data_IF_956305629654
#
_entry.id   IF_956305629654
#
_cell.length_a   1.000
_cell.length_b   1.000
_cell.length_c   1.000
_cell.angle_alpha   90.00
_cell.angle_beta   90.00
_cell.angle_gamma   90.00
#
_symmetry.space_group_name_H-M   'P 1'
#
loop_
_entity.id
_entity.type
_entity.pdbx_description
1 polymer ?
#
# COMPACT_ATOMS: atom_id res chain seq x y z
N UNK A 1 9.06 12.05 -9.87
CA UNK A 1 8.39 11.96 -8.36
C UNK A 1 8.84 12.79 -7.58
N UNK A 2 7.51 13.40 -7.07
CA UNK A 2 7.58 14.09 -5.51
C UNK A 2 7.80 13.47 -4.42
N UNK A 3 7.94 13.66 -3.27
CA UNK A 3 8.05 12.85 -1.83
C UNK A 3 7.23 13.99 -0.86
N UNK A 4 6.19 13.91 -0.32
CA UNK A 4 6.00 14.86 0.88
C UNK A 4 5.82 13.87 2.06
N UNK A 5 6.29 14.46 3.26
CA UNK A 5 6.01 14.15 4.71
C UNK A 5 5.30 14.65 5.53
N UNK A 6 3.78 14.33 5.40
CA UNK A 6 2.58 14.77 6.62
C UNK A 6 2.59 14.30 7.90
N UNK A 7 3.59 14.52 8.83
CA UNK A 7 3.17 14.10 10.04
C UNK A 7 2.88 15.54 11.37
N UNK A 8 2.01 14.96 12.08
CA UNK A 8 1.34 15.39 13.39
C UNK A 8 2.39 16.13 14.12
N UNK A 9 2.44 17.46 14.37
CA UNK A 9 3.26 18.47 15.64
C UNK A 9 3.62 17.50 16.40
N UNK A 10 2.63 16.64 17.29
CA UNK A 10 3.52 15.56 18.12
C UNK A 10 4.64 15.13 18.03
N UNK A 11 4.84 14.56 16.77
CA UNK A 11 6.14 13.47 16.04
C UNK A 11 7.38 14.89 15.93
N UNK A 12 8.12 13.69 16.83
CA UNK A 12 9.65 14.53 16.84
C UNK A 12 10.28 13.99 15.73
N UNK A 13 11.28 14.97 15.59
CA UNK A 13 12.18 14.44 14.23
C UNK A 13 11.96 14.38 12.69
N UNK A 14 11.09 15.29 12.47
CA UNK A 14 10.38 15.14 11.36
C UNK A 14 11.12 15.14 9.75
N UNK A 15 12.70 16.11 10.49
CA UNK A 15 13.80 16.04 9.27
C UNK A 15 14.34 14.97 8.79
N UNK A 16 14.55 14.06 9.98
CA UNK A 16 15.27 12.76 9.48
C UNK A 16 14.15 11.80 9.00
N UNK A 17 13.15 11.66 9.62
CA UNK A 17 12.03 11.05 8.99
C UNK A 17 11.72 11.33 7.61
N UNK A 18 11.23 12.62 7.02
CA UNK A 18 11.47 12.69 5.49
C UNK A 18 12.79 12.11 4.81
N UNK A 19 13.65 12.59 5.24
CA UNK A 19 15.34 11.79 4.40
C UNK A 19 15.19 10.24 4.78
N UNK A 20 14.43 9.70 5.60
CA UNK A 20 14.34 8.29 5.65
C UNK A 20 13.24 8.13 4.42
N UNK A 21 12.05 8.51 4.64
CA UNK A 21 10.96 8.59 3.69
C UNK A 21 11.33 8.41 2.25
N UNK A 22 12.10 9.47 1.99
CA UNK A 22 12.86 9.89 0.73
C UNK A 22 13.29 8.43 0.03
N UNK A 23 14.49 8.41 1.05
CA UNK A 23 15.57 7.44 0.67
C UNK A 23 14.78 5.94 0.43
N UNK A 24 13.55 5.22 1.69
CA UNK A 24 13.10 4.08 0.98
C UNK A 24 12.41 4.51 0.00
N UNK A 25 11.57 5.17 0.04
CA UNK A 25 10.27 5.32 -1.84
C UNK A 25 11.06 5.22 -2.71
N UNK A 26 12.05 5.73 -2.73
CA UNK A 26 13.43 6.07 -4.35
C UNK A 26 13.81 5.10 -4.25
N UNK A 27 14.00 4.24 -3.46
CA UNK A 27 14.45 2.58 -3.35
C UNK A 27 13.30 1.54 -4.16
N UNK A 28 12.76 1.89 -3.36
CA UNK A 28 10.94 0.91 -3.36
C UNK A 28 10.39 0.92 -4.42
N UNK A 29 10.61 2.18 -4.92
CA UNK A 29 9.37 2.80 -6.12
C UNK A 29 10.11 3.37 -7.54
N UNK A 30 11.58 3.32 -7.31
CA UNK A 30 12.52 4.04 -8.24
C UNK A 30 12.27 3.72 -9.43
N UNK A 31 12.03 2.18 -9.90
CA UNK A 31 11.79 1.99 -11.56
C UNK A 31 10.06 2.52 -11.96
N UNK A 32 9.13 2.62 -10.87
CA UNK A 32 8.13 3.51 -10.90
C UNK A 32 7.90 5.12 -11.11
N UNK A 33 9.24 5.53 -10.83
CA UNK A 33 9.09 6.91 -10.77
C UNK A 33 8.97 7.80 -11.67
N UNK A 34 8.78 7.04 -13.32
CA UNK A 34 8.20 7.79 -14.66
C UNK A 34 6.66 7.98 -14.64
N UNK A 35 6.44 6.87 -13.91
CA UNK A 35 4.63 6.96 -14.03
C UNK A 35 4.03 7.16 -12.38
N UNK A 36 4.72 7.36 -11.31
CA UNK A 36 4.38 8.31 -10.21
C UNK A 36 4.64 9.57 -9.92
N UNK A 37 3.40 10.48 -10.35
CA UNK A 37 4.02 11.88 -9.66
C UNK A 37 3.62 12.51 -8.81
N UNK A 38 3.59 11.94 -7.54
CA UNK A 38 3.84 12.49 -5.81
C UNK A 38 3.68 11.09 -5.23
N UNK A 39 4.03 10.98 -4.10
CA UNK A 39 4.42 10.12 -2.76
C UNK A 39 3.52 11.09 -1.67
N UNK A 40 2.87 10.71 -1.19
CA UNK A 40 2.86 11.22 0.21
C UNK A 40 2.47 10.54 1.63
N UNK A 41 3.13 10.99 2.48
CA UNK A 41 3.07 10.53 3.41
C UNK A 41 2.84 10.60 4.87
N UNK A 42 1.50 10.55 5.42
CA UNK A 42 0.54 10.88 7.08
C UNK A 42 1.37 10.21 7.81
N UNK A 43 2.09 10.33 8.94
CA UNK A 43 2.29 9.87 10.00
C UNK A 43 1.35 10.81 11.27
N UNK A 44 0.24 9.77 11.68
CA UNK A 44 0.15 9.61 13.25
C UNK A 44 0.34 9.13 14.37
N UNK A 45 0.62 9.72 15.46
CA UNK A 45 0.61 9.16 17.00
C UNK A 45 -0.71 8.97 17.52
N UNK A 46 -0.98 7.67 17.83
CA UNK A 46 -2.17 8.08 18.21
C UNK A 46 -2.34 7.80 19.70
N UNK A 47 -1.33 8.40 20.48
CA UNK A 47 -1.36 8.63 21.79
C UNK A 47 -0.13 9.00 22.69
N UNK A 48 -0.50 10.73 22.35
CA UNK A 48 0.19 11.29 22.95
C UNK A 48 0.13 11.65 24.30
N UNK A 49 -0.13 11.21 25.17
CA UNK A 49 -0.88 11.49 26.95
C UNK A 49 -1.39 10.56 27.86
N UNK A 50 -1.22 9.35 27.74
CA UNK A 50 -1.27 8.57 28.36
C UNK A 50 -1.47 7.10 28.56
N UNK A 51 -0.95 6.15 27.68
CA UNK A 51 -0.79 4.80 27.34
C UNK A 51 -0.08 4.47 26.24
N UNK A 52 1.53 4.50 25.89
CA UNK A 52 2.49 4.22 24.76
C UNK A 52 2.14 2.42 24.50
N UNK A 53 0.83 1.80 23.95
CA UNK A 53 0.90 0.98 23.43
C UNK A 53 1.51 0.27 22.13
N UNK A 54 1.55 -0.82 22.31
CA UNK A 54 2.03 -1.86 21.01
C UNK A 54 1.12 -1.12 19.90
N UNK A 55 2.13 -0.53 18.83
CA UNK A 55 1.64 -0.02 17.53
C UNK A 55 1.14 1.25 17.75
N UNK A 56 1.39 2.36 18.32
CA UNK A 56 0.67 3.59 18.45
C UNK A 56 1.21 4.41 17.09
N UNK A 57 1.83 4.09 16.37
CA UNK A 57 2.31 4.92 15.22
C UNK A 57 1.42 4.32 13.94
N UNK A 58 0.85 4.97 13.48
CA UNK A 58 0.10 4.79 11.75
C UNK A 58 0.88 5.60 10.93
N UNK A 59 0.77 4.77 9.89
CA UNK A 59 1.48 5.08 8.54
C UNK A 59 0.41 5.32 7.70
N UNK A 60 0.20 5.99 6.83
CA UNK A 60 -0.46 6.05 5.45
C UNK A 60 0.07 6.76 4.76
N UNK A 61 0.22 5.59 3.46
CA UNK A 61 1.16 6.27 2.12
C UNK A 61 0.17 6.62 1.19
N UNK A 62 0.13 7.33 0.13
CA UNK A 62 -0.19 7.30 -0.48
C UNK A 62 0.21 7.70 -2.25
N UNK A 63 -0.03 6.88 -3.24
CA UNK A 63 0.72 7.38 -4.42
C UNK A 63 0.03 7.62 -5.56
N UNK A 64 -0.10 8.71 -5.94
CA UNK A 64 -0.40 9.43 -7.40
C UNK A 64 0.50 8.62 -8.29
N UNK A 65 -0.51 8.44 -9.27
CA UNK A 65 0.10 7.60 -10.43
C UNK A 65 -0.48 8.20 -11.53
N UNK A 66 0.10 8.67 -13.11
CA UNK A 66 -0.45 8.94 -14.17
C UNK A 66 -1.61 8.37 -14.61
N UNK A 67 -2.40 8.68 -14.89
CA UNK A 67 -3.63 8.04 -15.66
C UNK A 67 -4.62 7.28 -14.93
N UNK A 68 -4.46 7.11 -13.67
CA UNK A 68 -4.64 5.92 -12.75
C UNK A 68 -5.33 6.85 -11.24
N UNK A 69 -6.27 6.05 -10.44
CA UNK A 69 -6.57 6.10 -9.23
C UNK A 69 -5.51 6.03 -8.20
N UNK A 70 -5.11 7.21 -6.92
CA UNK A 70 -4.37 7.31 -6.14
C UNK A 70 -4.05 5.87 -5.28
N UNK A 71 -2.94 5.57 -5.10
CA UNK A 71 -2.83 3.83 -4.47
C UNK A 71 -2.86 4.47 -3.26
N UNK A 72 -3.55 3.71 -2.35
CA UNK A 72 -3.25 4.27 -0.33
C UNK A 72 -2.84 3.12 0.19
N UNK A 73 -2.23 3.13 1.08
CA UNK A 73 -2.15 1.83 1.97
C UNK A 73 -1.59 2.73 3.13
N UNK A 74 -1.55 1.79 4.23
CA UNK A 74 -1.59 1.52 5.84
C UNK A 74 -1.03 0.94 6.00
N UNK A 75 -0.29 1.48 7.22
CA UNK A 75 0.57 0.35 7.92
C UNK A 75 0.47 0.95 9.94
N UNK A 76 0.58 0.00 10.59
CA UNK A 76 1.02 0.49 11.81
C UNK A 76 2.16 -0.52 12.63
N UNK A 77 2.66 0.91 13.51
CA UNK A 77 3.86 -0.34 14.02
C UNK A 77 4.39 0.39 15.12
N UNK A 78 4.95 -0.39 16.56
CA UNK A 78 5.88 0.61 17.49
C UNK A 78 6.45 1.93 17.29
N UNK A 79 6.93 1.81 16.14
CA UNK A 79 7.90 3.21 15.64
C UNK A 79 7.49 3.53 14.14
N UNK A 80 7.96 4.77 13.93
CA UNK A 80 7.46 5.57 12.86
C UNK A 80 8.04 5.11 11.42
N UNK A 81 9.52 4.63 12.05
CA UNK A 81 10.48 3.97 11.06
C UNK A 81 10.17 2.84 10.03
N UNK A 82 9.60 1.63 11.29
CA UNK A 82 9.27 0.44 11.10
C UNK A 82 7.58 0.68 10.24
N UNK A 83 6.67 1.55 10.86
CA UNK A 83 5.73 1.99 9.94
C UNK A 83 5.73 2.35 8.65
N UNK A 84 6.63 3.35 8.12
CA UNK A 84 6.65 3.56 6.82
C UNK A 84 7.48 2.78 5.99
N UNK A 85 8.48 1.89 6.73
CA UNK A 85 9.47 0.79 6.12
C UNK A 85 7.98 -0.46 5.58
N UNK A 86 7.29 -0.52 6.51
CA UNK A 86 5.76 -1.17 6.23
C UNK A 86 4.68 -1.06 5.17
N UNK A 87 4.77 0.10 5.18
CA UNK A 87 3.85 1.06 4.33
C UNK A 87 4.30 1.21 3.07
N UNK A 88 5.79 1.32 2.93
CA UNK A 88 6.20 2.00 1.40
C UNK A 88 6.69 -0.06 1.18
N UNK A 89 6.50 -1.26 1.62
CA UNK A 89 6.89 -2.33 0.83
C UNK A 89 5.20 -2.88 0.63
N UNK A 90 4.45 -2.51 1.09
CA UNK A 90 2.94 -2.90 0.82
C UNK A 90 2.53 -1.82 -0.41
N UNK A 91 2.83 -1.05 -0.35
CA UNK A 91 2.63 0.62 -1.83
C UNK A 91 3.26 0.26 -2.97
N UNK A 92 4.77 -0.47 -2.87
CA UNK A 92 5.31 -1.35 -3.75
C UNK A 92 4.97 -2.28 -4.60
N UNK A 93 4.52 -3.33 -4.05
CA UNK A 93 3.32 -4.66 -4.08
C UNK A 93 1.70 -3.54 -4.97
N UNK A 94 1.42 -3.00 -4.24
CA UNK A 94 -0.03 -2.20 -4.58
C UNK A 94 0.40 -1.46 -5.83
N UNK A 95 1.55 -0.87 -6.23
CA UNK A 95 1.46 -0.18 -7.21
C UNK A 95 1.86 -1.49 -8.77
N UNK A 96 3.10 -2.15 -8.21
CA UNK A 96 3.28 -2.67 -9.35
C UNK A 96 1.62 -3.79 -9.97
N UNK A 97 0.88 -3.87 -9.32
CA UNK A 97 0.06 -4.91 -9.41
C UNK A 97 -0.95 -3.91 -9.91
N UNK A 98 -1.33 -3.20 -9.52
CA UNK A 98 -1.97 -2.04 -10.26
C UNK A 98 -1.58 -1.81 -12.10
N UNK A 99 -0.05 -1.43 -11.85
CA UNK A 99 0.45 -1.25 -13.39
C UNK A 99 0.34 -2.52 -14.16
N UNK A 100 0.48 -3.68 -13.54
CA UNK A 100 0.46 -5.21 -14.31
C UNK A 100 -0.73 -5.38 -15.00
N UNK A 101 -2.60 -4.75 -14.17
CA UNK A 101 -3.46 -5.34 -15.03
C UNK A 101 -3.73 -3.78 -15.95
N UNK A 102 -3.22 -2.66 -15.75
CA UNK A 102 -3.25 -1.54 -16.56
C UNK A 102 -2.18 -1.75 -17.86
N UNK A 103 -1.78 -2.64 -18.43
CA UNK A 103 -0.68 -2.86 -19.27
C UNK A 103 -1.19 -4.20 -19.78
N UNK A 104 -1.88 -3.48 -21.05
CA UNK A 104 -2.68 -4.05 -22.20
C UNK A 104 -1.86 -5.39 -22.69
N UNK A 105 -0.58 -5.40 -22.49
CA UNK A 105 0.05 -6.58 -23.17
C UNK A 105 -0.31 -7.86 -21.84
N UNK A 106 -0.48 -7.33 -21.04
CA UNK A 106 -1.40 -8.71 -19.80
C UNK A 106 -2.01 -9.26 -19.59
N UNK A 107 -3.47 -8.59 -21.05
CA UNK A 107 -4.46 -10.04 -20.76
C UNK A 107 -4.53 -11.18 -21.68
N UNK A 108 -3.14 -11.28 -21.80
CA UNK A 108 -3.12 -12.80 -23.05
C UNK A 108 -3.37 -14.43 -21.97
N UNK A 109 -3.44 -14.16 -20.42
CA UNK A 109 -3.18 -15.61 -19.27
C UNK A 109 -3.87 -15.29 -18.60
N UNK A 110 -5.37 -14.85 -18.64
CA UNK A 110 -6.49 -15.42 -17.38
C UNK A 110 -7.77 -14.63 -18.67
N UNK A 111 -8.14 -15.80 -19.22
CA UNK A 111 -8.86 -15.67 -20.19
C UNK A 111 -9.34 -17.23 -20.83
N UNK A 112 -9.17 -18.08 -19.71
CA UNK A 112 -9.51 -19.81 -19.46
C UNK A 112 -9.13 -20.13 -18.07
N UNK A 113 -10.23 -20.39 -17.35
CA UNK A 113 -10.13 -21.02 -16.40
C UNK A 113 -12.07 -21.31 -16.17
N UNK A 114 -12.83 -21.98 -16.83
CA UNK A 114 -13.73 -22.78 -16.33
C UNK A 114 -15.00 -22.42 -15.93
N UNK A 115 -15.87 -21.73 -16.84
CA UNK A 115 -17.37 -21.94 -17.64
C UNK A 115 -17.76 -23.45 -17.89
N UNK A 116 -19.04 -23.67 -17.08
CA UNK A 116 -19.81 -25.18 -17.70
C UNK A 116 -18.83 -26.37 -16.65
N UNK A 117 -20.17 -27.05 -16.11
CA UNK A 117 -21.54 -27.20 -16.42
C UNK A 117 -22.38 -28.08 -15.52
N UNK A 118 -23.63 -27.54 -15.01
CA UNK A 118 -24.27 -28.73 -14.64
C UNK A 118 -24.34 -29.92 -14.23
N UNK A 119 -25.36 -30.83 -13.60
CA UNK A 119 -25.81 -31.66 -13.77
C UNK A 119 -26.68 -32.91 -12.68
N UNK A 120 -27.76 -33.15 -12.10
CA UNK A 120 -28.59 -33.63 -11.83
C UNK A 120 -28.28 -35.24 -10.42
N UNK A 121 -29.24 -34.64 -9.69
CA UNK A 121 -30.38 -35.84 -9.00
C UNK A 121 -29.14 -37.34 -8.04
N UNK A 122 -29.62 -37.18 -7.04
CA UNK A 122 -30.69 -38.10 -6.41
C UNK A 122 -31.15 -38.27 -4.89
N UNK A 123 -32.39 -38.32 -5.27
CA UNK A 123 -33.18 -39.14 -3.96
C UNK A 123 -32.47 -39.85 -3.39
N UNK A 124 -32.97 -40.05 -1.91
CA UNK A 124 -33.31 -41.19 -1.14
C UNK A 124 -33.64 -40.84 0.04
N UNK A 125 -35.17 -41.11 1.17
CA UNK A 125 -36.15 -41.97 0.89
C UNK A 125 -35.60 -43.56 2.00
N UNK A 126 -36.46 -43.38 2.92
CA UNK A 126 -36.40 -44.24 4.10
C UNK A 126 -36.13 -45.82 3.75
N UNK A 127 -35.43 -46.06 5.13
CA UNK A 127 -35.41 -47.29 5.84
C UNK A 127 -35.36 -47.39 7.42
#
# INVERSE_FOLDING_TARGET
MQVLLHADPNTDGRHRMQEHLELVVKDALGRFGERITRVEAHLSDANSQAKAGPDDIHCTLEARVVAMDPIVVKDHAGSAHQAIDGAVRKLKRAVASELEKHDPRSHRTRSDASVAESGADRESGDV
#
